data_IF_093827558695
#
_entry.id   IF_093827558695
#
_cell.length_a   1.000
_cell.length_b   1.000
_cell.length_c   1.000
_cell.angle_alpha   90.00
_cell.angle_beta   90.00
_cell.angle_gamma   90.00
#
_symmetry.space_group_name_H-M   'P 1'
#
loop_
_entity.id
_entity.type
_entity.pdbx_description
1 polymer ?
#
# COMPACT_ATOMS: atom_id res chain seq x y z
N UNK A 1 -13.30 -10.57 16.08
CA UNK A 1 -13.33 -10.37 14.86
C UNK A 1 -11.84 -9.92 15.17
N UNK A 2 -10.59 -9.95 14.25
CA UNK A 2 -9.06 -9.17 13.91
C UNK A 2 -9.40 -8.27 12.83
N UNK A 3 -9.05 -7.17 13.32
CA UNK A 3 -9.46 -5.61 12.55
C UNK A 3 -8.29 -5.82 11.63
N UNK A 4 -8.86 -5.28 10.30
CA UNK A 4 -7.53 -4.66 9.01
C UNK A 4 -6.57 -4.26 10.02
N UNK A 5 -5.29 -4.75 9.49
CA UNK A 5 -4.10 -4.38 9.77
C UNK A 5 -3.69 -2.79 9.58
N UNK A 6 -4.39 -1.99 8.39
CA UNK A 6 -4.83 -0.52 8.02
C UNK A 6 -5.96 0.00 7.27
N UNK A 7 -6.10 0.74 7.74
CA UNK A 7 -7.60 1.44 7.88
C UNK A 7 -7.37 2.85 6.68
N UNK A 8 -8.55 3.17 5.93
CA UNK A 8 -8.71 4.05 4.86
C UNK A 8 -7.99 5.34 5.44
N UNK A 9 -7.03 5.92 4.82
CA UNK A 9 -6.69 7.25 4.82
C UNK A 9 -5.21 6.56 5.25
N UNK A 10 -4.71 5.85 6.16
CA UNK A 10 -3.62 5.05 6.36
C UNK A 10 -2.36 5.99 5.44
N UNK A 11 -1.06 6.37 5.56
CA UNK A 11 -0.12 6.41 5.00
C UNK A 11 0.45 5.55 5.17
N UNK A 12 1.11 4.72 3.97
CA UNK A 12 2.11 3.51 4.26
C UNK A 12 3.21 3.47 2.97
N UNK A 13 4.39 2.00 3.39
CA UNK A 13 4.89 2.12 2.48
C UNK A 13 5.36 0.35 2.20
N UNK A 14 5.44 0.15 0.86
CA UNK A 14 5.01 -1.01 0.25
C UNK A 14 7.12 -1.68 0.33
N UNK A 15 6.76 -2.78 1.41
CA UNK A 15 7.27 -3.52 1.43
C UNK A 15 7.95 -4.60 0.39
N UNK A 16 8.83 -5.05 -0.40
CA UNK A 16 8.44 -5.87 -1.41
C UNK A 16 9.03 -7.68 -0.39
N UNK A 17 7.90 -8.53 -0.16
CA UNK A 17 8.92 -9.90 -0.02
C UNK A 17 9.14 -10.79 -0.67
N UNK A 18 8.47 -10.05 -2.16
CA UNK A 18 8.96 -10.98 -3.47
C UNK A 18 9.04 -10.68 -4.58
N UNK A 19 9.42 -10.89 -5.50
CA UNK A 19 10.37 -10.88 -7.38
C UNK A 19 8.45 -9.95 -7.77
N UNK A 20 7.26 -10.11 -7.88
CA UNK A 20 6.13 -9.46 -8.33
C UNK A 20 6.53 -8.18 -7.75
N UNK A 21 6.17 -7.53 -6.27
CA UNK A 21 6.11 -6.42 -5.55
C UNK A 21 7.40 -5.57 -5.69
N UNK A 22 8.65 -6.41 -6.27
CA UNK A 22 10.40 -5.83 -6.12
C UNK A 22 9.67 -4.21 -6.74
N UNK A 23 9.11 -4.35 -8.08
CA UNK A 23 9.27 -2.94 -8.77
C UNK A 23 8.86 -1.89 -8.04
N UNK A 24 8.12 -2.32 -7.08
CA UNK A 24 7.14 -1.01 -6.22
C UNK A 24 8.07 -0.92 -4.73
N UNK A 25 8.61 -2.01 -4.61
CA UNK A 25 9.36 -1.51 -3.06
C UNK A 25 9.90 0.10 -2.90
N UNK A 26 9.82 0.51 -1.80
CA UNK A 26 9.49 1.44 -1.41
C UNK A 26 8.54 2.47 -1.56
N UNK A 27 7.76 2.36 -2.62
CA UNK A 27 6.80 3.41 -2.91
C UNK A 27 5.55 3.53 -1.51
N UNK A 28 5.46 4.71 -1.49
CA UNK A 28 4.63 5.51 -0.22
C UNK A 28 3.48 5.98 -1.01
N UNK A 29 2.12 5.46 -0.29
CA UNK A 29 1.00 6.13 -0.60
C UNK A 29 -0.40 5.64 0.52
N UNK A 30 -1.64 6.09 -0.02
CA UNK A 30 -2.40 6.41 0.83
C UNK A 30 -3.66 5.19 0.95
N UNK A 31 -3.75 4.16 1.78
CA UNK A 31 -5.19 3.14 1.81
C UNK A 31 -6.80 3.95 1.25
N UNK A 32 -7.09 3.48 0.27
CA UNK A 32 -8.28 3.68 -0.62
C UNK A 32 -9.15 2.91 0.29
N UNK A 33 -9.38 1.43 0.72
CA UNK A 33 -9.71 0.64 1.04
C UNK A 33 -9.45 -0.82 1.11
N UNK A 34 -10.00 -1.77 0.48
CA UNK A 34 -9.57 -3.35 0.67
C UNK A 34 -11.01 -3.77 -0.65
N UNK A 35 -9.88 -4.54 -1.57
CA UNK A 35 -10.70 -4.84 -2.64
C UNK A 35 -9.87 -6.47 -2.94
N UNK A 36 -11.20 -7.38 -2.48
CA UNK A 36 -10.87 -9.02 -2.18
C UNK A 36 -9.52 -9.78 -1.34
N UNK A 37 -9.38 -8.96 -0.51
CA UNK A 37 -8.52 -9.02 0.69
C UNK A 37 -7.10 -8.59 0.55
N UNK A 38 -7.01 -7.78 -0.72
CA UNK A 38 -5.65 -6.50 -1.02
C UNK A 38 -6.02 -5.41 -0.15
N UNK A 39 -5.15 -4.78 -0.10
CA UNK A 39 -5.73 -3.03 0.36
C UNK A 39 -4.97 -2.58 -1.38
N UNK A 40 -6.47 -1.69 -1.37
CA UNK A 40 -5.95 -0.55 -2.64
C UNK A 40 -5.35 0.78 -2.06
N UNK A 41 -3.94 0.94 -2.72
CA UNK A 41 -2.62 2.29 -1.91
C UNK A 41 -2.92 2.64 -3.41
N UNK A 42 -3.29 4.50 -3.34
CA UNK A 42 -2.98 4.94 -4.05
C UNK A 42 -1.56 5.64 -3.63
N UNK A 43 -0.53 5.83 -5.01
CA UNK A 43 0.56 5.92 -5.33
C UNK A 43 1.13 7.35 -6.04
N UNK A 44 1.14 8.62 -5.28
CA UNK A 44 1.62 9.45 -6.41
C UNK A 44 2.81 9.42 -6.31
N UNK A 45 3.38 9.47 -8.02
CA UNK A 45 4.60 9.36 -8.58
C UNK A 45 4.49 10.27 -10.20
N UNK A 46 5.94 10.54 -10.46
CA UNK A 46 6.14 11.56 -11.33
C UNK A 46 5.16 11.57 -12.21
N UNK A 47 5.08 10.72 -12.71
CA UNK A 47 4.11 10.44 -14.10
C UNK A 47 2.58 10.20 -13.63
N UNK A 48 1.98 10.87 -12.36
CA UNK A 48 1.08 10.63 -12.32
C UNK A 48 0.06 9.54 -10.86
N UNK A 49 -1.18 9.54 -10.40
CA UNK A 49 -1.75 8.51 -9.50
C UNK A 49 -1.22 7.03 -9.92
N UNK A 50 -0.50 6.54 -9.37
CA UNK A 50 -1.08 4.76 -9.32
C UNK A 50 -2.00 3.80 -8.30
N UNK A 51 -2.58 3.45 -8.28
CA UNK A 51 -3.41 2.94 -8.24
C UNK A 51 -2.74 1.01 -8.08
N UNK A 52 -2.44 1.23 -6.87
CA UNK A 52 -1.77 -0.77 -6.43
C UNK A 52 -3.19 -1.66 -5.23
N UNK A 53 -3.12 -2.74 -5.87
CA UNK A 53 -3.56 -3.62 -4.80
C UNK A 53 -2.43 -4.71 -4.08
N UNK A 54 -2.53 -4.22 -2.89
CA UNK A 54 -1.40 -4.92 -2.25
C UNK A 54 -1.54 -5.70 -1.12
N UNK A 55 -1.00 -6.54 -1.00
CA UNK A 55 -1.14 -7.94 0.38
C UNK A 55 -0.70 -6.97 1.84
N UNK A 56 -1.82 -7.05 2.79
CA UNK A 56 -1.08 -6.69 4.19
C UNK A 56 0.17 -7.00 4.30
N UNK A 57 1.10 -8.25 4.05
CA UNK A 57 2.25 -8.43 4.81
C UNK A 57 3.40 -7.71 3.86
N UNK A 58 3.05 -7.04 2.79
CA UNK A 58 4.04 -6.33 1.70
C UNK A 58 3.95 -4.51 2.31
N UNK A 59 3.06 -4.92 3.49
CA UNK A 59 2.86 -3.00 3.64
C UNK A 59 3.19 -2.70 5.06
N UNK A 60 4.12 -1.48 5.62
CA UNK A 60 3.66 -0.96 7.14
C UNK A 60 3.76 0.50 7.13
N UNK A 61 2.77 0.54 8.16
CA UNK A 61 2.38 1.98 8.31
C UNK A 61 3.44 3.01 8.41
N UNK A 62 3.48 4.08 7.75
CA UNK A 62 4.23 5.50 8.03
C UNK A 62 3.76 6.71 8.21
N UNK A 63 4.90 7.65 8.06
CA UNK A 63 4.31 8.74 8.66
C UNK A 63 3.91 9.68 7.21
N UNK A 64 3.23 10.65 6.73
CA UNK A 64 3.54 11.92 5.85
C UNK A 64 4.74 12.31 5.82
N UNK A 65 5.39 12.63 5.29
CA UNK A 65 6.60 13.48 5.16
C UNK A 65 6.37 14.39 4.21
#
# INVERSE_FOLDING_TARGET
MRGSAFDAGDWVVIHAKDDFFAFVDGWRGTVQGTNEGLYEVACMRPDGMKTLFVPADQLALTVRS
#
